data_IF_320629607814
#
_entry.id   IF_320629607814
#
_cell.length_a   1.000
_cell.length_b   1.000
_cell.length_c   1.000
_cell.angle_alpha   90.00
_cell.angle_beta   90.00
_cell.angle_gamma   90.00
#
_symmetry.space_group_name_H-M   'P 1'
#
loop_
_entity.id
_entity.type
_entity.pdbx_description
1 polymer ?
#
# COMPACT_ATOMS: atom_id res chain seq x y z
N UNK A 1 8.24 -9.98 9.01
CA UNK A 1 8.52 -9.74 8.03
C UNK A 1 9.40 -7.90 8.50
N UNK A 2 8.47 -6.81 9.31
CA UNK A 2 9.34 -5.77 10.02
C UNK A 2 10.17 -5.75 10.76
N UNK A 3 10.12 -7.04 12.08
CA UNK A 3 11.16 -7.44 12.70
C UNK A 3 12.43 -7.93 12.32
N UNK A 4 12.21 -8.83 11.07
CA UNK A 4 13.33 -9.13 10.38
C UNK A 4 14.19 -8.37 9.37
N UNK A 5 13.07 -7.53 8.60
CA UNK A 5 13.79 -6.39 8.00
C UNK A 5 14.46 -4.94 9.10
N UNK A 6 14.21 -4.74 10.12
CA UNK A 6 15.12 -3.98 10.43
C UNK A 6 16.12 -4.69 11.48
N UNK A 7 16.19 -5.81 11.83
CA UNK A 7 16.98 -6.29 12.64
C UNK A 7 18.19 -7.03 11.52
N UNK A 8 18.14 -6.72 10.07
CA UNK A 8 19.22 -6.81 9.00
C UNK A 8 19.79 -5.94 8.96
N UNK A 9 21.48 -6.22 8.78
CA UNK A 9 22.52 -5.39 8.76
C UNK A 9 22.49 -3.83 7.90
N UNK A 10 21.43 -4.08 6.89
CA UNK A 10 21.04 -3.20 6.06
C UNK A 10 20.20 -1.94 6.77
N UNK A 11 20.03 -2.36 8.00
CA UNK A 11 19.21 -1.55 8.54
C UNK A 11 19.45 -0.12 8.79
N UNK A 12 18.92 0.43 8.18
CA UNK A 12 19.24 2.05 9.00
C UNK A 12 18.63 2.66 10.43
N UNK A 13 18.59 1.58 10.80
CA UNK A 13 17.92 1.80 12.50
C UNK A 13 18.17 0.76 13.31
N UNK A 14 18.77 0.49 14.46
CA UNK A 14 19.03 -0.55 15.05
C UNK A 14 17.57 -0.84 16.10
N UNK A 15 17.79 -2.04 15.78
CA UNK A 15 16.60 -3.17 16.75
C UNK A 15 16.57 -3.73 17.84
N UNK A 16 16.02 -2.95 18.75
CA UNK A 16 16.57 -3.36 20.08
C UNK A 16 15.91 -3.68 21.26
N UNK A 17 14.50 -3.90 20.62
CA UNK A 17 13.61 -5.25 20.90
C UNK A 17 12.19 -5.29 20.70
N UNK A 18 11.11 -6.16 20.79
CA UNK A 18 10.05 -6.53 20.35
C UNK A 18 8.26 -6.16 21.27
N UNK A 19 7.70 -5.53 21.49
CA UNK A 19 7.06 -5.21 22.35
C UNK A 19 5.52 -6.02 21.64
N UNK A 20 5.19 -7.29 22.26
CA UNK A 20 4.03 -7.70 22.15
C UNK A 20 3.16 -8.15 23.67
N UNK A 21 2.21 -8.90 22.93
CA UNK A 21 1.26 -9.67 24.30
C UNK A 21 1.96 -11.27 24.73
N UNK A 22 3.05 -11.08 24.02
CA UNK A 22 4.15 -12.31 24.49
C UNK A 22 3.60 -14.04 24.34
N UNK A 23 3.00 -14.02 22.80
CA UNK A 23 2.35 -14.95 22.13
C UNK A 23 3.63 -16.11 22.01
N UNK A 24 3.64 -17.28 21.64
CA UNK A 24 4.37 -18.31 21.06
C UNK A 24 5.60 -17.66 20.19
N UNK A 25 4.48 -17.37 18.97
CA UNK A 25 5.28 -17.04 18.01
C UNK A 25 5.87 -15.46 17.91
N UNK A 26 5.71 -14.92 18.75
CA UNK A 26 6.36 -13.36 19.38
C UNK A 26 7.70 -13.61 19.93
N UNK A 27 7.83 -15.11 20.95
CA UNK A 27 8.60 -15.35 21.41
C UNK A 27 9.88 -16.22 21.07
N UNK A 28 9.55 -17.30 19.91
CA UNK A 28 9.77 -17.57 18.77
C UNK A 28 10.79 -16.38 17.62
N UNK A 29 9.92 -15.33 17.62
CA UNK A 29 10.79 -14.49 16.92
C UNK A 29 11.77 -13.43 17.61
N UNK A 30 11.44 -13.43 18.47
CA UNK A 30 12.50 -12.26 19.24
C UNK A 30 13.70 -13.40 19.86
N UNK A 31 13.47 -14.84 19.80
CA UNK A 31 14.47 -15.60 20.05
C UNK A 31 15.56 -15.84 18.88
N UNK A 32 14.87 -15.95 17.40
CA UNK A 32 15.71 -16.17 16.18
C UNK A 32 16.27 -14.97 16.13
N UNK A 33 15.65 -13.67 16.46
CA UNK A 33 16.14 -12.45 15.79
C UNK A 33 17.72 -12.06 17.20
N UNK A 34 17.72 -12.74 18.28
CA UNK A 34 18.23 -12.49 19.62
C UNK A 34 18.38 -11.12 19.97
N UNK A 35 16.69 -10.72 20.26
CA UNK A 35 16.16 -9.66 20.82
C UNK A 35 15.32 -9.87 22.13
N UNK A 36 15.59 -8.49 23.12
CA UNK A 36 14.40 -8.56 23.92
C UNK A 36 12.61 -9.02 23.46
N UNK A 37 12.16 -9.36 24.53
CA UNK A 37 10.73 -9.43 23.98
C UNK A 37 10.32 -8.56 25.02
N UNK A 38 9.39 -7.99 25.45
CA UNK A 38 8.68 -7.02 26.44
C UNK A 38 7.15 -7.22 25.95
N UNK A 39 6.75 -7.62 27.10
CA UNK A 39 5.23 -7.90 27.40
C UNK A 39 4.46 -6.53 27.76
N UNK A 40 4.95 -5.89 28.16
CA UNK A 40 4.04 -4.36 28.55
C UNK A 40 4.68 -3.00 28.22
N UNK A 41 4.20 -2.11 28.42
CA UNK A 41 4.65 -0.41 27.80
C UNK A 41 5.69 0.06 28.90
N UNK A 42 5.62 -0.21 30.40
CA UNK A 42 6.58 -0.23 31.39
C UNK A 42 8.09 -0.55 31.30
N UNK A 43 7.70 -1.74 30.52
CA UNK A 43 9.43 -2.53 30.91
C UNK A 43 10.35 -2.34 29.52
N UNK A 44 9.30 -1.36 28.76
CA UNK A 44 10.38 -0.88 27.48
C UNK A 44 11.43 -0.03 27.74
N UNK A 45 12.81 -0.34 27.06
CA UNK A 45 13.84 0.77 27.38
C UNK A 45 13.46 2.08 26.48
N UNK A 46 14.50 2.74 26.69
CA UNK A 46 14.62 4.16 25.87
C UNK A 46 14.32 4.08 24.37
N UNK A 47 13.42 4.29 23.71
CA UNK A 47 13.77 3.99 22.39
C UNK A 47 13.61 5.31 21.58
N UNK A 48 13.81 5.81 20.92
CA UNK A 48 13.91 7.01 20.02
C UNK A 48 12.46 6.88 19.11
N UNK A 49 12.46 5.34 17.67
CA UNK A 49 11.39 5.28 16.76
C UNK A 49 10.72 4.07 17.42
N UNK A 50 9.24 4.21 17.49
CA UNK A 50 8.53 2.46 17.21
C UNK A 50 7.78 2.52 16.05
N UNK A 51 7.79 1.06 15.35
CA UNK A 51 7.19 0.73 14.34
C UNK A 51 6.02 -0.24 15.09
N UNK A 52 4.80 0.57 15.09
CA UNK A 52 3.53 -0.12 15.47
C UNK A 52 2.83 -0.90 14.68
N UNK A 53 2.92 -2.31 14.29
CA UNK A 53 2.23 -3.26 13.44
C UNK A 53 1.57 -3.51 14.04
N UNK A 54 0.46 -2.99 14.64
CA UNK A 54 -1.08 -3.61 15.60
C UNK A 54 -2.03 -3.09 14.41
N UNK A 55 -3.13 -4.68 14.42
CA UNK A 55 -4.00 -4.29 13.38
C UNK A 55 -5.11 -3.31 14.23
N UNK A 56 -5.41 -1.84 13.18
CA UNK A 56 -6.27 -1.19 13.81
C UNK A 56 -7.87 -1.88 13.57
N UNK A 57 -8.77 -1.58 14.21
CA UNK A 57 -9.88 -1.97 14.35
C UNK A 57 -10.72 -1.09 13.20
N UNK A 58 -12.33 -1.42 12.77
CA UNK A 58 -12.75 -0.74 11.97
C UNK A 58 -13.11 0.64 12.39
N UNK A 59 -13.10 0.81 13.46
CA UNK A 59 -13.21 2.29 13.76
C UNK A 59 -12.19 2.23 15.12
N UNK A 60 -10.90 2.88 15.62
CA UNK A 60 -10.12 2.57 16.73
C UNK A 60 -9.51 1.40 17.30
N UNK A 61 -8.61 1.54 17.80
CA UNK A 61 -7.82 0.33 17.82
C UNK A 61 -6.88 0.05 18.84
N UNK A 62 -6.42 -1.34 19.27
CA UNK A 62 -5.31 -0.94 20.18
C UNK A 62 -4.08 -0.46 19.50
N UNK A 63 -3.86 -0.79 18.05
CA UNK A 63 -2.51 -0.11 17.21
C UNK A 63 -2.67 1.70 17.79
N UNK A 64 -4.05 2.50 17.64
CA UNK A 64 -4.00 3.79 17.70
C UNK A 64 -3.54 4.05 19.60
N UNK A 65 -4.17 3.34 20.29
CA UNK A 65 -3.89 3.13 21.65
C UNK A 65 -2.35 3.58 21.97
N UNK A 66 -1.69 2.26 21.66
CA UNK A 66 -0.79 2.10 21.80
C UNK A 66 0.39 3.14 21.12
N UNK A 67 -0.08 3.88 19.71
CA UNK A 67 0.64 5.03 19.26
C UNK A 67 0.50 6.09 20.03
N UNK A 68 -0.81 6.34 20.62
CA UNK A 68 -0.71 7.58 21.40
C UNK A 68 0.02 7.70 22.84
N UNK A 69 0.12 6.23 23.40
CA UNK A 69 0.76 6.23 24.42
C UNK A 69 2.88 6.49 24.38
N UNK A 70 3.09 5.51 22.86
CA UNK A 70 4.55 6.13 22.66
C UNK A 70 4.64 7.56 22.35
N UNK A 71 3.57 8.19 21.50
CA UNK A 71 4.01 9.51 21.22
C UNK A 71 3.89 10.06 22.49
N UNK A 72 3.16 10.16 23.43
CA UNK A 72 3.58 10.74 24.88
C UNK A 72 4.56 10.48 25.62
N UNK A 73 5.40 9.71 25.97
CA UNK A 73 6.52 9.34 26.03
C UNK A 73 7.83 9.72 25.28
N UNK A 74 7.62 10.98 24.16
CA UNK A 74 8.59 11.37 23.65
C UNK A 74 8.90 10.54 22.30
N UNK A 75 8.61 9.30 22.47
CA UNK A 75 8.53 8.49 21.04
C UNK A 75 8.17 9.14 19.79
N UNK A 76 9.04 8.84 18.68
CA UNK A 76 8.44 9.00 17.06
C UNK A 76 7.84 7.53 16.67
N UNK A 77 6.85 7.80 15.82
CA UNK A 77 5.86 6.45 15.40
C UNK A 77 5.49 6.28 14.06
N UNK A 78 5.46 5.56 13.65
CA UNK A 78 5.56 4.74 12.59
C UNK A 78 4.35 3.57 12.61
N UNK A 79 3.21 4.16 12.11
CA UNK A 79 2.19 3.01 12.37
C UNK A 79 1.68 2.14 11.11
N UNK A 80 1.81 1.53 10.86
CA UNK A 80 1.42 0.22 10.05
C UNK A 80 -0.50 0.45 9.16
N UNK A 81 -0.34 0.83 8.35
CA UNK A 81 -1.62 0.90 7.60
C UNK A 81 -2.72 -0.07 7.91
N UNK A 82 -4.26 -0.54 7.36
CA UNK A 82 -4.81 0.59 7.45
C UNK A 82 -5.06 1.47 8.78
N UNK A 83 -5.42 2.86 9.03
CA UNK A 83 -5.84 4.06 9.91
C UNK A 83 -6.44 4.93 9.32
N UNK A 84 -7.70 5.07 10.11
CA UNK A 84 -8.67 6.04 9.70
C UNK A 84 -8.39 7.22 9.95
N UNK A 85 -8.93 8.44 8.73
CA UNK A 85 -8.15 9.63 9.26
C UNK A 85 -8.71 10.53 9.92
N UNK A 86 -9.29 10.53 11.01
CA UNK A 86 -9.94 10.80 12.47
C UNK A 86 -8.98 10.25 13.27
N UNK A 87 -8.59 9.25 13.54
CA UNK A 87 -7.14 8.27 14.31
C UNK A 87 -5.83 9.30 13.93
N UNK A 88 -5.62 9.18 12.70
CA UNK A 88 -4.31 10.14 12.32
C UNK A 88 -4.28 11.30 12.53
N UNK A 89 -5.38 12.54 12.32
CA UNK A 89 -5.48 13.68 12.71
C UNK A 89 -5.56 13.51 14.43
N UNK A 90 -5.98 12.68 15.16
CA UNK A 90 -5.75 12.58 16.83
C UNK A 90 -4.67 12.03 16.75
N UNK A 91 -3.43 11.38 16.52
CA UNK A 91 -1.98 11.14 16.80
C UNK A 91 -1.04 12.40 16.00
N UNK A 92 -1.33 13.05 14.95
CA UNK A 92 -0.99 14.01 15.12
C UNK A 92 -0.66 15.01 16.00
N UNK A 93 -2.03 15.51 16.60
CA UNK A 93 -2.38 16.44 17.44
C UNK A 93 -1.09 16.09 18.54
N UNK A 94 -1.38 14.64 19.22
CA UNK A 94 -0.91 14.12 20.50
C UNK A 94 1.11 14.45 19.70
N UNK A 95 1.21 14.00 18.90
CA UNK A 95 3.02 14.20 17.98
C UNK A 95 3.47 15.83 18.42
N UNK A 96 2.15 16.56 17.54
CA UNK A 96 2.73 17.92 18.07
C UNK A 96 2.72 18.46 19.29
N UNK A 97 1.99 18.20 20.32
CA UNK A 97 2.77 18.31 21.85
C UNK A 97 3.32 18.05 22.23
N UNK A 98 3.98 16.68 22.15
CA UNK A 98 5.46 16.36 22.58
C UNK A 98 6.50 16.33 21.55
N UNK A 99 6.47 17.16 20.43
CA UNK A 99 7.71 17.62 19.49
C UNK A 99 8.07 16.40 19.13
N UNK A 100 7.46 14.92 18.96
CA UNK A 100 7.76 13.81 18.38
C UNK A 100 7.04 13.77 16.84
N UNK A 101 7.12 13.07 16.19
CA UNK A 101 6.90 12.72 14.43
C UNK A 101 6.27 11.20 14.43
N UNK A 102 4.85 11.57 13.78
CA UNK A 102 3.96 10.04 13.52
C UNK A 102 3.79 10.76 11.93
N UNK A 103 3.79 9.22 11.85
CA UNK A 103 4.04 8.50 10.11
C UNK A 103 2.92 7.12 10.10
N UNK A 104 2.07 6.80 9.13
CA UNK A 104 1.48 5.92 8.97
C UNK A 104 2.36 5.21 7.77
N UNK A 105 2.78 4.23 7.89
CA UNK A 105 3.99 3.53 6.76
C UNK A 105 2.75 3.00 5.31
N UNK A 106 2.58 3.90 4.44
CA UNK A 106 2.12 3.20 3.24
C UNK A 106 2.87 2.63 2.36
N UNK A 107 3.17 1.02 2.82
CA UNK A 107 3.44 -0.16 2.96
C UNK A 107 4.01 0.08 1.30
N UNK A 108 2.98 -0.27 0.60
CA UNK A 108 3.03 -0.75 -1.00
C UNK A 108 3.41 0.22 -1.88
N UNK A 109 3.28 1.14 -1.70
CA UNK A 109 3.84 2.46 -2.51
C UNK A 109 5.62 2.73 -2.82
N UNK A 110 6.21 1.89 -1.86
CA UNK A 110 7.72 1.83 -1.34
C UNK A 110 7.99 0.64 -2.02
N UNK A 111 7.21 -0.53 -2.62
CA UNK A 111 8.00 -1.82 -2.83
C UNK A 111 8.05 -1.54 -4.22
N UNK A 112 9.51 -1.71 -4.51
CA UNK A 112 9.98 -1.27 -5.89
C UNK A 112 9.42 -1.56 -6.93
N UNK A 113 8.80 -2.40 -7.68
CA UNK A 113 7.63 -2.24 -8.81
C UNK A 113 6.52 -1.06 -8.86
N UNK A 114 6.40 -1.02 -7.60
CA UNK A 114 5.32 -0.23 -7.21
C UNK A 114 5.50 1.12 -7.21
N UNK A 115 6.62 1.79 -6.94
CA UNK A 115 7.31 2.68 -6.64
C UNK A 115 8.16 3.21 -8.37
N UNK A 116 8.19 2.27 -9.10
CA UNK A 116 8.62 2.34 -10.54
C UNK A 116 7.36 3.12 -11.17
N UNK A 117 6.20 2.05 -11.55
CA UNK A 117 4.77 2.77 -11.77
C UNK A 117 4.70 4.03 -11.40
N UNK A 118 4.84 4.31 -9.81
CA UNK A 118 4.23 5.81 -9.43
C UNK A 118 5.12 6.85 -10.02
N UNK A 119 6.17 6.00 -10.41
CA UNK A 119 7.22 7.35 -10.84
C UNK A 119 6.97 7.41 -12.31
N UNK A 120 6.79 6.40 -13.50
CA UNK A 120 6.48 6.29 -14.53
C UNK A 120 5.47 7.39 -14.80
N UNK A 121 3.88 7.19 -13.76
CA UNK A 121 2.88 7.61 -14.14
C UNK A 121 2.73 9.29 -13.48
N UNK A 122 3.69 9.98 -12.96
CA UNK A 122 4.13 11.09 -12.82
C UNK A 122 4.61 11.64 -13.98
N UNK A 123 5.63 10.93 -14.83
CA UNK A 123 6.52 11.25 -15.88
C UNK A 123 5.53 11.60 -16.90
N UNK A 124 4.43 10.21 -17.12
CA UNK A 124 3.13 10.72 -18.35
C UNK A 124 2.49 11.23 -18.14
N UNK A 125 1.85 12.08 -16.94
CA UNK A 125 1.04 13.17 -16.11
C UNK A 125 1.97 14.31 -16.71
N UNK A 126 3.53 14.16 -16.62
CA UNK A 126 4.16 15.48 -16.73
C UNK A 126 3.94 15.55 -18.88
N UNK A 127 4.25 14.52 -19.38
CA UNK A 127 4.17 14.84 -20.81
C UNK A 127 2.90 14.48 -21.75
N UNK A 128 2.04 14.14 -21.04
CA UNK A 128 0.84 14.03 -21.60
C UNK A 128 -0.32 13.40 -20.57
N UNK A 129 -0.85 14.56 -19.99
CA UNK A 129 -1.97 14.57 -18.55
C UNK A 129 -2.89 13.29 -18.63
N UNK A 130 -2.83 13.22 -17.60
CA UNK A 130 -3.58 11.54 -17.04
C UNK A 130 -4.93 11.96 -17.63
N UNK A 131 -5.70 10.76 -18.09
CA UNK A 131 -6.87 11.01 -18.77
C UNK A 131 -8.09 10.68 -17.91
N UNK A 132 -7.34 9.00 -17.39
CA UNK A 132 -8.43 7.60 -16.75
C UNK A 132 -7.75 7.38 -16.45
N UNK A 133 -8.00 6.56 -15.38
CA UNK A 133 -7.60 5.24 -14.65
C UNK A 133 -8.09 4.28 -14.46
N UNK A 134 -7.97 2.86 -14.54
CA UNK A 134 -8.51 1.70 -14.32
C UNK A 134 -7.63 0.84 -13.31
N UNK A 135 -8.66 0.29 -12.45
CA UNK A 135 -7.85 -0.29 -10.92
C UNK A 135 -8.82 -1.59 -10.73
N UNK A 136 -7.92 -2.65 -10.21
CA UNK A 136 -8.73 -3.71 -9.61
C UNK A 136 -7.39 -3.94 -8.45
N UNK A 137 -8.28 -4.23 -7.47
CA UNK A 137 -7.73 -4.82 -6.06
C UNK A 137 -8.46 -5.45 -5.34
N UNK A 138 -7.86 -6.17 -4.53
CA UNK A 138 -8.67 -7.13 -3.10
C UNK A 138 -8.88 -6.00 -2.19
N UNK A 139 -10.04 -6.46 -1.20
CA UNK A 139 -10.59 -5.61 0.20
C UNK A 139 -9.57 -5.62 0.83
N UNK A 140 -7.91 -6.49 0.92
CA UNK A 140 -7.22 -6.45 1.53
C UNK A 140 -6.19 -5.19 1.26
N UNK A 141 -6.25 -4.61 0.27
CA UNK A 141 -5.09 -3.54 -0.42
C UNK A 141 -6.18 -2.07 -0.90
N UNK A 142 -7.07 -1.88 -0.57
CA UNK A 142 -7.76 -0.85 -1.34
C UNK A 142 -7.20 0.25 -0.13
N UNK A 143 -6.79 0.28 1.10
CA UNK A 143 -6.55 1.07 1.52
C UNK A 143 -5.02 1.53 1.08
N UNK A 144 -4.22 1.06 0.66
CA UNK A 144 -2.81 1.50 0.04
C UNK A 144 -3.34 1.56 -1.43
N UNK A 145 -4.63 1.38 -1.98
CA UNK A 145 -4.91 1.65 -3.50
C UNK A 145 -5.13 3.16 -3.73
N UNK A 146 -6.00 3.56 -2.60
CA UNK A 146 -6.12 4.94 -2.62
C UNK A 146 -5.50 6.20 -2.31
N UNK A 147 -4.46 5.37 -1.49
CA UNK A 147 -2.77 5.84 -1.54
C UNK A 147 -1.77 5.99 -2.68
N UNK A 148 -1.95 5.34 -3.43
CA UNK A 148 -1.15 5.09 -4.47
C UNK A 148 -1.97 6.02 -6.05
N UNK A 149 -3.01 5.86 -5.88
CA UNK A 149 -4.00 7.04 -6.68
C UNK A 149 -3.76 8.08 -6.43
N UNK A 150 -3.81 8.59 -4.66
CA UNK A 150 -3.25 10.18 -4.45
C UNK A 150 -1.64 10.51 -4.75
N UNK A 151 -1.03 9.70 -4.90
CA UNK A 151 0.74 9.67 -5.46
C UNK A 151 0.77 9.87 -7.08
N UNK A 152 -0.38 9.29 -7.84
CA UNK A 152 -0.32 9.29 -9.61
C UNK A 152 -1.29 10.42 -9.70
N UNK A 153 -2.22 10.56 -9.88
CA UNK A 153 -3.39 11.73 -10.09
C UNK A 153 -3.44 12.94 -9.53
N UNK A 154 -3.56 14.02 -10.21
CA UNK A 154 -3.75 15.50 -10.06
C UNK A 154 -4.35 15.80 -8.41
N UNK A 155 -4.86 16.61 -8.81
CA UNK A 155 -5.72 17.61 -7.30
C UNK A 155 -7.06 16.12 -7.43
N UNK A 156 -6.80 15.88 -5.62
CA UNK A 156 -7.71 14.62 -5.02
C UNK A 156 -9.12 15.57 -4.60
N UNK A 157 -9.25 17.23 -5.10
CA UNK A 157 -10.47 18.10 -5.03
C UNK A 157 -10.43 18.68 -6.13
N UNK A 158 -12.24 18.78 -6.39
CA UNK A 158 -13.33 17.66 -6.17
C UNK A 158 -12.86 16.41 -6.43
N UNK A 159 -13.63 15.56 -5.05
CA UNK A 159 -14.17 14.39 -5.51
C UNK A 159 -15.65 13.66 -5.38
N UNK A 160 -15.74 13.33 -6.30
CA UNK A 160 -17.35 12.38 -6.36
C UNK A 160 -17.19 10.80 -6.36
N UNK A 161 -17.72 9.95 -5.66
CA UNK A 161 -17.97 8.66 -5.80
C UNK A 161 -18.53 8.31 -6.42
N UNK A 162 -19.23 7.68 -7.23
CA UNK A 162 -20.24 7.07 -7.95
C UNK A 162 -20.84 5.75 -7.34
N UNK A 163 -21.60 5.66 -7.11
CA UNK A 163 -22.08 4.64 -5.84
C UNK A 163 -21.68 3.77 -6.82
N UNK A 164 -21.20 2.22 -5.76
CA UNK A 164 -20.45 1.06 -6.29
C UNK A 164 -21.91 0.25 -6.73
N UNK A 165 -21.47 -0.46 -7.58
CA UNK A 165 -23.08 -1.97 -7.97
C UNK A 165 -22.07 -3.26 -7.92
N UNK A 166 -22.72 -3.83 -7.15
CA UNK A 166 -22.71 -5.55 -7.52
C UNK A 166 -22.68 -6.19 -8.85
N UNK A 167 -22.10 -6.91 -9.09
CA UNK A 167 -21.52 -7.51 -10.67
C UNK A 167 -22.31 -8.62 -10.53
N UNK A 168 -22.61 -9.24 -9.42
CA UNK A 168 -23.00 -10.81 -9.44
C UNK A 168 -21.71 -11.81 -8.83
N UNK A 169 -20.76 -11.25 -8.66
CA UNK A 169 -18.99 -11.87 -8.86
C UNK A 169 -18.68 -11.37 -7.52
N UNK A 170 -17.16 -12.11 -7.27
CA UNK A 170 -16.42 -11.65 -6.27
C UNK A 170 -16.25 -10.29 -6.50
N UNK A 171 -16.15 -9.71 -7.20
CA UNK A 171 -15.94 -8.56 -7.82
C UNK A 171 -17.55 -7.31 -7.44
N UNK A 172 -17.08 -5.99 -6.72
CA UNK A 172 -17.98 -4.94 -7.15
C UNK A 172 -17.18 -3.71 -7.76
N UNK A 173 -17.93 -3.27 -8.51
CA UNK A 173 -17.60 -2.45 -9.55
C UNK A 173 -18.46 -0.67 -8.88
N UNK A 174 -17.12 0.16 -9.28
CA UNK A 174 -17.54 1.93 -8.93
C UNK A 174 -16.74 2.70 -9.40
N UNK A 175 -17.10 3.66 -9.40
CA UNK A 175 -16.05 4.95 -10.12
C UNK A 175 -15.92 6.44 -9.10
N UNK A 176 -14.89 6.47 -8.75
CA UNK A 176 -14.51 8.12 -8.73
C UNK A 176 -14.22 9.19 -9.20
N UNK A 177 -14.16 9.96 -9.71
CA UNK A 177 -13.70 11.20 -10.40
C UNK A 177 -13.26 11.99 -9.13
N UNK A 178 -11.92 11.97 -9.49
CA UNK A 178 -10.62 12.79 -8.83
C UNK A 178 -10.42 14.08 -9.47
N UNK A 179 -10.99 15.38 -8.99
CA UNK A 179 -11.07 16.88 -10.01
C UNK A 179 -11.89 16.52 -11.30
N UNK A 180 -11.00 16.40 -12.18
CA UNK A 180 -11.93 16.04 -13.67
C UNK A 180 -11.03 14.40 -14.52
N UNK A 181 -10.40 13.53 -13.56
CA UNK A 181 -10.30 12.52 -13.91
C UNK A 181 -10.67 11.09 -13.71
N UNK A 182 -11.69 10.11 -14.19
CA UNK A 182 -12.63 9.11 -13.68
C UNK A 182 -11.48 8.29 -13.52
N UNK A 183 -11.87 7.48 -12.44
CA UNK A 183 -11.07 6.42 -11.73
C UNK A 183 -12.25 5.32 -11.71
N UNK A 184 -11.98 4.19 -12.63
CA UNK A 184 -13.00 2.92 -12.74
C UNK A 184 -12.58 1.79 -11.61
N UNK A 185 -13.09 1.54 -10.81
CA UNK A 185 -12.40 0.71 -9.63
C UNK A 185 -13.40 -0.91 -9.79
N UNK A 186 -12.64 -1.99 -9.79
CA UNK A 186 -13.27 -3.27 -9.48
C UNK A 186 -12.58 -3.82 -8.25
N UNK A 187 -13.36 -3.81 -7.34
CA UNK A 187 -12.87 -4.28 -6.25
C UNK A 187 -13.54 -5.71 -5.35
N UNK A 188 -12.46 -7.21 -5.61
CA UNK A 188 -12.86 -8.02 -5.36
C UNK A 188 -13.45 -7.90 -3.43
N UNK A 189 -14.81 -8.24 -3.08
CA UNK A 189 -15.31 -7.76 -2.16
C UNK A 189 -15.55 -8.75 -1.44
N UNK A 190 -15.07 -9.59 -0.81
CA UNK A 190 -14.85 -11.11 -0.22
C UNK A 190 -13.92 -11.13 0.87
N UNK A 191 -14.42 -11.99 2.37
CA UNK A 191 -13.87 -12.27 3.66
C UNK A 191 -13.82 -13.47 3.80
N UNK A 192 -12.72 -14.30 4.29
CA UNK A 192 -13.32 -15.45 4.85
C UNK A 192 -12.73 -14.92 6.30
N UNK A 193 -13.66 -15.62 7.02
CA UNK A 193 -13.79 -14.88 8.34
C UNK A 193 -12.49 -15.71 9.50
N UNK A 194 -12.61 -17.16 9.06
CA UNK A 194 -11.16 -17.95 9.85
C UNK A 194 -10.35 -17.38 9.45
N UNK A 195 -9.24 -16.60 7.72
CA UNK A 195 -8.26 -16.54 7.21
C UNK A 195 -8.59 -15.19 6.72
N UNK A 196 -8.58 -14.24 7.38
CA UNK A 196 -8.84 -12.82 6.65
C UNK A 196 -7.74 -12.31 5.99
N UNK A 197 -6.27 -13.18 6.11
CA UNK A 197 -5.03 -12.42 5.34
C UNK A 197 -5.19 -13.21 3.81
N UNK A 198 -6.04 -14.09 3.75
CA UNK A 198 -6.25 -15.36 2.61
C UNK A 198 -7.37 -15.12 1.36
N UNK A 199 -7.00 -15.88 0.48
CA UNK A 199 -8.07 -15.84 -1.08
C UNK A 199 -8.31 -14.22 -1.21
N UNK A 200 -7.37 -13.55 -1.02
CA UNK A 200 -6.98 -12.24 -2.17
C UNK A 200 -6.56 -13.37 -3.66
N UNK A 201 -7.82 -12.83 -4.54
CA UNK A 201 -7.32 -13.31 -5.98
C UNK A 201 -6.70 -12.28 -6.61
N UNK A 202 -6.08 -11.33 -6.64
CA UNK A 202 -5.40 -10.09 -6.84
C UNK A 202 -4.72 -8.89 -5.78
N UNK A 203 -3.57 -8.66 -5.80
CA UNK A 203 -3.85 -7.53 -5.07
C UNK A 203 -3.63 -6.10 -5.92
N UNK A 204 -2.81 -5.61 -6.78
CA UNK A 204 -3.47 -4.78 -7.61
C UNK A 204 -3.22 -5.15 -8.98
N UNK A 205 -3.74 -4.30 -9.92
CA UNK A 205 -3.27 -3.72 -10.99
C UNK A 205 -4.26 -2.83 -11.40
N UNK A 206 -3.02 -1.70 -12.32
CA UNK A 206 -3.43 -0.59 -12.63
C UNK A 206 -3.17 -0.27 -13.87
N UNK A 207 -4.11 0.65 -14.69
CA UNK A 207 -4.00 1.06 -16.02
C UNK A 207 -4.06 2.82 -16.12
N UNK A 208 -2.99 3.47 -16.27
CA UNK A 208 -3.08 5.18 -16.31
C UNK A 208 -3.25 5.45 -17.60
N UNK A 209 -4.21 5.79 -18.43
CA UNK A 209 -4.48 6.93 -19.87
C UNK A 209 -4.50 7.65 -19.86
N UNK A 210 -3.25 8.33 -20.77
CA UNK A 210 -3.13 9.33 -21.33
C UNK A 210 -4.06 9.39 -22.91
N UNK A 211 -4.03 11.16 -23.71
CA UNK A 211 -3.94 10.69 -25.34
C UNK A 211 -2.76 10.42 -25.94
N UNK A 212 -1.29 10.16 -25.23
CA UNK A 212 -0.52 9.31 -25.73
C UNK A 212 -0.27 7.74 -25.61
N UNK A 213 -1.18 7.05 -25.13
CA UNK A 213 -1.46 5.17 -24.78
C UNK A 213 -1.70 5.25 -23.44
N UNK A 214 -1.04 4.51 -22.65
CA UNK A 214 -1.63 3.63 -21.61
C UNK A 214 -0.50 2.95 -20.71
N UNK A 215 -0.15 3.39 -19.65
CA UNK A 215 0.84 2.65 -18.56
C UNK A 215 0.32 1.65 -17.55
N UNK A 216 0.52 0.44 -18.00
CA UNK A 216 -0.28 -0.74 -17.30
C UNK A 216 0.86 -0.97 -15.98
N UNK A 217 0.28 -1.56 -14.84
CA UNK A 217 0.89 -2.22 -13.95
C UNK A 217 0.41 -3.69 -13.82
N UNK A 218 0.85 -4.63 -13.97
CA UNK A 218 0.36 -5.99 -14.60
C UNK A 218 -0.37 -6.75 -13.06
N UNK A 219 0.88 -6.53 -11.77
CA UNK A 219 0.17 -7.02 -10.47
C UNK A 219 1.44 -5.96 -9.69
N UNK A 220 0.93 -6.36 -8.19
CA UNK A 220 1.18 -5.18 -7.70
C UNK A 220 3.10 -5.27 -7.32
N UNK A 221 3.78 -6.62 -7.93
CA UNK A 221 5.61 -7.07 -8.04
C UNK A 221 5.78 -7.14 -9.15
N UNK A 222 4.73 -6.81 -10.04
CA UNK A 222 4.76 -7.07 -11.40
C UNK A 222 5.52 -5.79 -12.38
N UNK A 223 5.84 -6.23 -13.74
CA UNK A 223 6.34 -5.85 -14.69
C UNK A 223 5.47 -4.00 -14.93
N UNK A 224 5.94 -2.98 -15.22
CA UNK A 224 5.38 -1.96 -15.97
C UNK A 224 5.50 -1.73 -17.41
N UNK A 225 4.34 -1.53 -18.17
CA UNK A 225 4.39 -1.83 -19.70
C UNK A 225 3.96 -0.25 -19.86
N UNK A 226 4.44 0.12 -21.13
CA UNK A 226 4.00 1.31 -21.95
C UNK A 226 3.44 0.70 -23.33
N UNK A 227 1.81 1.43 -23.63
CA UNK A 227 1.77 0.91 -24.32
C UNK A 227 1.44 2.38 -25.13
N UNK A 228 2.03 2.42 -26.36
CA UNK A 228 1.81 4.12 -27.10
C UNK A 228 0.39 3.67 -27.56
N UNK A 229 -0.57 4.51 -27.99
CA UNK A 229 -1.65 4.70 -28.60
C UNK A 229 -1.54 4.46 -30.27
N UNK A 230 -2.06 3.22 -30.46
CA UNK A 230 -2.46 2.99 -32.03
C UNK A 230 -2.95 4.15 -32.56
N UNK A 231 -2.03 4.85 -33.97
CA UNK A 231 -2.12 5.65 -34.84
C UNK A 231 -2.52 5.27 -36.19
N UNK A 232 -3.32 4.87 -36.92
CA UNK A 232 -3.29 4.39 -38.33
C UNK A 232 -2.42 4.92 -39.55
N UNK A 233 -2.27 6.14 -39.04
CA UNK A 233 -1.29 7.17 -40.11
C UNK A 233 0.00 6.60 -40.13
N UNK A 234 0.50 6.44 -38.77
CA UNK A 234 2.25 6.46 -38.16
C UNK A 234 2.44 5.02 -38.44
N UNK A 235 1.62 3.88 -38.43
CA UNK A 235 2.34 2.90 -38.55
C UNK A 235 2.79 2.32 -39.71
N UNK A 236 2.48 2.94 -41.15
CA UNK A 236 3.21 3.13 -42.32
C UNK A 236 4.46 3.48 -42.08
N UNK A 237 4.62 4.56 -41.30
CA UNK A 237 6.07 5.41 -41.23
C UNK A 237 6.82 5.19 -40.08
N UNK A 238 6.12 4.29 -39.27
CA UNK A 238 6.70 3.45 -37.69
C UNK A 238 6.85 2.06 -37.76
N UNK A 239 7.14 1.77 -38.61
CA UNK A 239 6.99 0.26 -38.90
C UNK A 239 8.56 -0.56 -37.81
N UNK A 240 8.92 -0.05 -37.11
CA UNK A 240 10.10 -0.13 -36.69
C UNK A 240 9.87 0.43 -34.71
N UNK A 241 8.43 0.87 -34.38
CA UNK A 241 8.15 0.67 -33.20
C UNK A 241 7.45 -0.13 -32.67
N UNK A 242 7.90 -0.90 -31.17
CA UNK A 242 7.15 -1.52 -30.38
C UNK A 242 5.68 -0.84 -30.14
N UNK A 243 4.91 -1.88 -30.24
CA UNK A 243 3.33 -1.75 -30.00
C UNK A 243 3.35 -2.06 -28.23
N UNK A 244 4.19 -2.52 -27.65
CA UNK A 244 4.49 -2.62 -25.84
C UNK A 244 5.49 -2.49 -25.57
N UNK A 245 6.40 -1.66 -24.90
CA UNK A 245 7.55 -1.77 -24.09
C UNK A 245 7.58 -1.55 -22.49
N UNK A 246 8.18 -2.34 -22.35
CA UNK A 246 8.39 -2.82 -20.81
C UNK A 246 9.20 -1.36 -20.13
N UNK A 247 8.52 -0.43 -18.79
CA UNK A 247 9.36 0.72 -18.03
C UNK A 247 10.08 0.46 -16.92
N UNK A 248 11.50 0.39 -17.34
CA UNK A 248 12.68 0.24 -16.34
C UNK A 248 12.69 -1.10 -16.16
N UNK A 249 13.28 -1.06 -14.79
CA UNK A 249 13.56 -2.36 -14.46
C UNK A 249 12.60 -3.72 -14.83
N UNK A 250 12.66 -4.94 -15.03
CA UNK A 250 11.90 -5.61 -15.44
C UNK A 250 11.50 -6.49 -14.14
N UNK A 251 10.24 -6.30 -13.35
CA UNK A 251 10.28 -7.08 -12.51
C UNK A 251 9.21 -8.34 -12.58
N UNK A 252 9.98 -9.49 -12.63
CA UNK A 252 9.17 -10.86 -12.50
C UNK A 252 9.41 -11.90 -11.07
N UNK A 253 9.46 -11.33 -9.91
CA UNK A 253 9.76 -11.90 -9.00
C UNK A 253 9.08 -13.30 -8.37
N UNK A 254 9.45 -14.30 -8.54
CA UNK A 254 8.95 -15.18 -7.30
C UNK A 254 8.52 -14.85 -6.07
N UNK A 255 8.15 -15.43 -5.25
CA UNK A 255 7.24 -15.59 -3.90
C UNK A 255 8.20 -15.57 -2.85
N UNK A 256 9.35 -16.42 -2.89
CA UNK A 256 10.77 -15.78 -2.59
C UNK A 256 11.36 -14.56 -2.59
N UNK A 257 11.64 -14.14 -3.55
CA UNK A 257 11.60 -12.65 -3.72
C UNK A 257 11.36 -11.75 -3.49
N UNK A 258 9.96 -11.44 -3.81
CA UNK A 258 8.95 -10.98 -3.06
C UNK A 258 8.77 -10.66 -1.58
N UNK A 259 9.20 -12.13 -0.61
CA UNK A 259 9.12 -12.03 0.86
C UNK A 259 10.47 -11.43 1.51
N UNK A 260 11.78 -11.92 0.70
CA UNK A 260 12.71 -12.38 1.30
C UNK A 260 13.79 -10.79 0.87
N UNK A 261 13.36 -10.16 -0.29
CA UNK A 261 14.00 -8.77 -0.65
C UNK A 261 12.59 -7.65 -0.73
N UNK A 262 11.75 -7.94 -1.64
CA UNK A 262 11.23 -6.80 -1.91
C UNK A 262 10.30 -5.79 -1.01
N UNK A 263 9.80 -6.81 -0.13
CA UNK A 263 9.14 -6.39 1.32
C UNK A 263 10.02 -5.92 2.23
N UNK A 264 11.25 -6.62 2.71
CA UNK A 264 11.84 -5.77 3.49
C UNK A 264 12.58 -4.75 3.29
N UNK A 265 12.43 -4.63 1.99
CA UNK A 265 13.48 -3.44 1.13
C UNK A 265 12.43 -2.18 1.34
N UNK A 266 10.80 -2.29 1.11
CA UNK A 266 10.10 -1.10 1.54
C UNK A 266 10.29 -0.81 2.75
N UNK A 267 10.37 -1.53 3.97
CA UNK A 267 10.06 -1.49 5.38
C UNK A 267 11.50 -0.96 5.68
N UNK A 268 12.50 -0.86 5.41
CA UNK A 268 14.31 -0.08 5.37
C UNK A 268 14.03 0.85 5.31
N UNK A 269 13.49 0.99 3.68
CA UNK A 269 12.95 2.07 3.30
C UNK A 269 12.20 3.06 3.91
N UNK A 270 11.32 2.94 4.08
CA UNK A 270 10.05 3.50 5.01
C UNK A 270 10.61 3.98 6.31
N UNK A 271 11.94 3.03 7.10
CA UNK A 271 12.47 3.68 8.27
C UNK A 271 13.44 4.65 7.82
N UNK A 272 14.42 5.00 6.40
CA UNK A 272 14.78 5.57 5.82
C UNK A 272 14.56 6.81 5.72
N UNK A 273 13.33 6.73 4.74
CA UNK A 273 12.55 8.07 4.79
C UNK A 273 12.40 8.85 5.95
N UNK A 274 11.73 8.01 7.18
CA UNK A 274 11.27 8.70 8.36
C UNK A 274 11.88 8.99 8.97
N UNK A 275 13.63 8.53 9.36
CA UNK A 275 14.36 9.25 10.01
C UNK A 275 15.14 10.79 8.89
N UNK A 276 14.83 10.54 7.67
CA UNK A 276 15.17 11.78 7.30
C UNK A 276 14.06 12.89 7.36
N UNK A 277 12.81 12.09 7.74
CA UNK A 277 12.05 13.37 8.27
C UNK A 277 12.21 14.00 9.36
N UNK A 278 12.75 13.35 10.44
CA UNK A 278 12.87 13.77 12.13
C UNK A 278 13.71 15.07 12.05
N UNK A 279 12.66 15.95 12.41
CA UNK A 279 13.35 17.42 12.74
C UNK A 279 13.08 18.47 11.27
N UNK A 280 12.78 18.28 10.74
CA UNK A 280 12.41 18.98 9.25
C UNK A 280 10.73 19.30 9.21
N UNK A 281 10.44 20.69 9.01
CA UNK A 281 9.12 21.42 9.53
C UNK A 281 8.44 20.81 7.99
N UNK A 282 7.33 20.36 8.47
CA UNK A 282 6.05 19.47 7.27
C UNK A 282 6.67 18.34 7.22
N UNK A 283 7.37 17.17 7.81
CA UNK A 283 7.59 16.40 7.95
C UNK A 283 6.70 15.32 8.57
N UNK A 284 5.52 14.24 7.89
CA UNK A 284 4.99 12.99 8.34
C UNK A 284 3.62 13.33 7.38
N UNK A 285 2.39 12.90 7.59
CA UNK A 285 1.10 12.81 6.91
C UNK A 285 1.01 14.20 6.64
N UNK A 286 0.82 14.05 4.55
CA UNK A 286 0.07 15.31 4.05
C UNK A 286 -0.80 15.04 4.07
N UNK A 287 -1.90 16.47 4.17
CA UNK A 287 -3.43 16.99 3.47
C UNK A 287 -3.63 15.86 2.64
N UNK A 288 -3.04 15.36 1.33
CA UNK A 288 -3.26 14.51 0.56
C UNK A 288 -3.71 13.67 0.43
N UNK A 289 -2.41 12.63 1.93
CA UNK A 289 -2.37 11.94 2.31
C UNK A 289 -3.65 11.51 3.22
N UNK A 290 -4.27 12.45 4.44
CA UNK A 290 -5.85 12.04 5.33
C UNK A 290 -6.59 12.22 3.39
N UNK A 291 -6.73 12.94 3.00
CA UNK A 291 -8.07 12.96 1.86
C UNK A 291 -8.10 11.75 1.37
N UNK A 292 -7.26 11.15 1.05
CA UNK A 292 -6.85 10.07 0.21
C UNK A 292 -7.47 8.63 1.13
N UNK A 293 -7.38 8.87 2.28
CA UNK A 293 -8.01 7.72 3.29
C UNK A 293 -9.28 8.14 3.54
N UNK A 294 -9.75 9.29 3.44
CA UNK A 294 -11.09 9.66 4.12
C UNK A 294 -11.87 9.12 1.94
N UNK A 295 -11.54 9.56 1.18
CA UNK A 295 -12.08 8.74 -0.29
C UNK A 295 -12.12 7.42 -0.12
N UNK A 296 -10.93 6.57 1.01
CA UNK A 296 -10.90 5.13 0.54
C UNK A 296 -12.12 4.60 2.07
N UNK A 297 -12.50 5.44 3.22
CA UNK A 297 -13.59 5.33 3.92
C UNK A 297 -14.70 5.12 3.46
N UNK A 298 -14.98 6.80 3.18
CA UNK A 298 -16.39 6.80 1.92
C UNK A 298 -16.26 5.92 0.93
N UNK A 299 -15.57 5.39 0.16
CA UNK A 299 -16.12 4.49 -0.80
C UNK A 299 -16.20 3.09 -0.09
N UNK A 300 -15.59 2.62 0.65
CA UNK A 300 -15.66 1.50 1.37
C UNK A 300 -16.99 1.33 1.68
N UNK A 301 -17.21 2.20 2.45
CA UNK A 301 -18.52 2.22 3.15
C UNK A 301 -19.84 2.33 2.34
N UNK A 302 -19.58 3.07 1.10
CA UNK A 302 -20.55 2.93 -0.02
C UNK A 302 -20.67 1.71 -0.39
N UNK A 303 -19.57 0.82 -0.78
CA UNK A 303 -19.23 -0.69 -1.04
C UNK A 303 -19.90 -1.59 -0.81
N UNK A 304 -20.39 -1.01 0.84
CA UNK A 304 -20.90 -2.32 1.99
C UNK A 304 -19.81 -3.52 2.24
N UNK A 305 -20.88 -3.85 3.25
CA UNK A 305 -19.56 -5.63 3.99
C UNK A 305 -19.66 -6.20 3.15
N UNK A 306 -18.25 -6.84 3.02
CA UNK A 306 -17.61 -8.06 2.53
C UNK A 306 -18.83 -9.48 1.95
N UNK A 307 -18.89 -9.90 1.43
CA UNK A 307 -19.69 -11.30 0.96
C UNK A 307 -18.08 -12.56 1.76
N UNK A 308 -18.72 -12.75 2.36
CA UNK A 308 -18.19 -14.31 3.57
C UNK A 308 -17.90 -15.21 2.64
N UNK A 309 -17.07 -15.79 2.29
CA UNK A 309 -16.36 -16.78 1.74
C UNK A 309 -16.15 -17.92 2.88
N UNK A 310 -15.98 -19.75 1.98
CA UNK A 310 -15.48 -20.21 2.85
C UNK A 310 -13.93 -20.51 2.74
N UNK A 311 -12.84 -21.61 2.99
CA UNK A 311 -11.96 -21.77 2.63
C UNK A 311 -11.94 -22.62 1.50
N UNK A 312 -11.22 -22.08 0.63
CA UNK A 312 -11.14 -22.65 -0.64
C UNK A 312 -9.57 -23.37 -1.23
N UNK A 313 -9.87 -24.81 -1.14
CA UNK A 313 -8.45 -25.73 -1.96
C UNK A 313 -8.75 -25.04 -3.32
N UNK A 314 -7.48 -24.17 -3.73
CA UNK A 314 -7.43 -23.88 -5.16
C UNK A 314 -6.47 -25.16 -5.58
N UNK A 315 -6.11 -25.40 -6.67
CA UNK A 315 -5.23 -25.79 -7.60
C UNK A 315 -4.80 -24.65 -8.46
N UNK A 316 -3.01 -25.26 -7.64
CA UNK A 316 -2.01 -23.49 -8.18
C UNK A 316 -1.60 -24.24 -9.87
N UNK A 317 -2.31 -23.51 -10.77
CA UNK A 317 -2.01 -23.97 -12.09
C UNK A 317 -0.47 -23.31 -12.81
N UNK A 318 0.13 -23.73 -13.60
CA UNK A 318 1.55 -23.12 -13.94
C UNK A 318 1.38 -22.78 -15.38
N UNK A 319 2.09 -21.74 -15.97
CA UNK A 319 1.88 -21.09 -17.15
C UNK A 319 1.81 -22.44 -18.29
N UNK A 320 2.68 -23.13 -18.31
CA UNK A 320 3.00 -23.99 -19.34
C UNK A 320 1.59 -25.23 -19.19
N UNK A 321 1.13 -25.46 -18.20
CA UNK A 321 -0.48 -25.99 -18.12
C UNK A 321 -1.86 -25.37 -19.01
N UNK A 322 -1.12 -23.59 -18.74
CA UNK A 322 -2.33 -23.15 -19.76
C UNK A 322 -1.97 -22.83 -21.35
N UNK A 323 -0.82 -23.61 -21.46
CA UNK A 323 -0.80 -23.62 -23.04
C UNK A 323 -0.26 -24.86 -23.96
N UNK A 324 -0.67 -26.39 -23.04
CA UNK A 324 -0.78 -27.56 -22.88
C UNK A 324 -2.34 -27.89 -23.95
N UNK A 325 -1.76 -27.53 -25.17
CA UNK A 325 -3.18 -28.28 -25.55
C UNK A 325 -2.62 -29.20 -26.78
#
# INVERSE_FOLDING_TARGET
>A
MYAEALAAPESPVELVGLLSTGSPQSADLASRLAIPLYTGMNSLPRVDIAFVVVRSGVVGGEGTRVCKELLSRGVHVVQEQPVHADEIMSLLHVAAENAVLYTVNDFYSRVAPMRQFICAAKTLDSLARIRYVHARASLHVVYPLFTILASIVGPLTPARIVMPEQTGGAFVAGRIVLADVPVDLLIQNELCASEPDNYARLLHTLTVGSDAGELVLDHTHGPTRWHPRPYPDSWASQSGCPISERVGIDFDPTTATVRNELWPDAVRLAASEFLGSIGRVRAGVTQRFVRATRLWSEFTSAMGPAAPINPVTSARLSASELVAL
#
